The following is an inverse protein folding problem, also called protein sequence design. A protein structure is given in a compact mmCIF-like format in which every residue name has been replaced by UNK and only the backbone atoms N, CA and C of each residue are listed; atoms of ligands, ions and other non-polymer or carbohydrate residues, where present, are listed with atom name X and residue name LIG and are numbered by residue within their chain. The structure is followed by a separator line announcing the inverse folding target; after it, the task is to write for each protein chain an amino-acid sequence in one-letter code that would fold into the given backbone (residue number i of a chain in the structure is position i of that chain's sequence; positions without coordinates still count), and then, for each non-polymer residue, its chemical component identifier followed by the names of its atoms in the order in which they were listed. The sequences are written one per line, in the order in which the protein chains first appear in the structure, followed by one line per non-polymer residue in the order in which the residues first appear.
data_IF_875307663177
#
_entry.id   IF_875307663177
#
_cell.length_a   1.000
_cell.length_b   1.000
_cell.length_c   1.000
_cell.angle_alpha   90.00
_cell.angle_beta   90.00
_cell.angle_gamma   90.00
#
_symmetry.space_group_name_H-M   'P 1'
#
loop_
_entity.id
_entity.type
_entity.pdbx_description
1 polymer ?
#
# COMPACT_ATOMS: atom_id res chain seq x y z
N UNK A 1 19.09 1.44 -0.89
CA UNK A 1 20.13 1.55 -0.07
C UNK A 1 20.47 3.09 0.31
N UNK A 2 20.77 3.70 -1.23
CA UNK A 2 20.93 5.04 -0.70
C UNK A 2 20.44 6.14 -0.01
N UNK A 3 18.64 6.13 -0.06
CA UNK A 3 18.13 7.01 0.97
C UNK A 3 18.32 6.32 2.15
N UNK A 4 18.37 5.13 3.11
CA UNK A 4 18.26 4.83 3.64
C UNK A 4 19.95 5.26 4.20
N UNK A 5 21.07 5.39 4.12
CA UNK A 5 22.32 5.79 4.61
C UNK A 5 22.41 7.09 4.75
N UNK A 6 21.94 7.75 3.22
CA UNK A 6 21.83 9.36 3.46
C UNK A 6 20.90 9.70 4.75
N UNK A 7 19.55 9.23 4.85
CA UNK A 7 18.70 9.66 5.77
C UNK A 7 19.44 9.24 7.45
N UNK A 8 20.10 8.48 7.61
CA UNK A 8 20.59 7.71 8.92
C UNK A 8 21.62 8.89 9.20
N UNK A 9 22.35 9.22 7.98
CA UNK A 9 23.58 10.20 7.92
C UNK A 9 23.34 11.92 8.48
N UNK A 10 22.25 11.93 7.60
CA UNK A 10 21.20 13.18 8.00
C UNK A 10 21.11 13.42 9.44
N UNK A 11 20.54 12.17 9.84
CA UNK A 11 20.01 12.45 11.00
C UNK A 11 20.98 12.85 12.68
N UNK A 12 21.93 12.28 12.06
CA UNK A 12 23.54 11.78 12.69
C UNK A 12 23.96 13.32 13.08
N UNK A 13 24.05 14.18 11.90
CA UNK A 13 24.44 15.75 11.83
C UNK A 13 23.31 16.72 12.25
N UNK A 14 22.23 16.12 11.85
CA UNK A 14 21.19 17.42 12.97
C UNK A 14 20.22 16.86 13.86
N UNK A 15 20.75 16.38 15.07
CA UNK A 15 20.00 15.74 15.92
C UNK A 15 18.44 15.88 16.59
N UNK A 16 18.10 16.97 15.99
CA UNK A 16 16.89 18.27 16.84
C UNK A 16 15.86 18.59 15.24
N UNK A 17 16.25 18.45 14.43
CA UNK A 17 15.78 19.36 13.20
C UNK A 17 15.56 18.32 12.34
N UNK A 18 13.67 18.38 11.46
CA UNK A 18 13.36 18.14 10.57
C UNK A 18 13.72 18.19 9.54
N UNK A 19 15.11 19.27 9.17
CA UNK A 19 15.88 19.87 7.95
C UNK A 19 16.40 18.45 7.83
N UNK A 20 16.88 17.72 8.62
CA UNK A 20 17.83 16.60 7.95
C UNK A 20 17.13 15.09 7.46
N UNK A 21 16.07 14.93 7.80
CA UNK A 21 15.38 13.80 6.63
C UNK A 21 14.82 14.59 5.46
N UNK A 22 14.21 16.05 5.83
CA UNK A 22 14.06 16.43 4.21
C UNK A 22 15.37 16.34 3.37
N UNK A 23 16.24 17.43 3.54
CA UNK A 23 17.46 17.39 3.25
C UNK A 23 18.28 15.77 2.08
N UNK A 24 18.08 14.81 3.78
CA UNK A 24 18.72 13.88 3.11
C UNK A 24 17.77 12.68 2.02
N UNK A 25 16.32 12.86 2.05
CA UNK A 25 15.44 12.37 1.25
C UNK A 25 15.65 13.11 -0.59
N UNK A 26 15.66 14.43 -0.47
CA UNK A 26 15.88 15.51 -1.82
C UNK A 26 17.30 15.35 -1.97
N UNK A 27 18.26 14.88 -1.61
CA UNK A 27 19.41 14.34 -1.87
C UNK A 27 19.78 13.02 -2.15
N UNK A 28 19.16 12.01 -2.28
CA UNK A 28 19.20 10.99 -2.26
C UNK A 28 18.65 10.43 -3.60
N UNK A 29 16.96 11.24 -3.89
CA UNK A 29 16.27 11.75 -4.93
C UNK A 29 17.34 12.28 -6.30
N UNK A 30 17.83 13.21 -6.13
CA UNK A 30 18.44 13.52 -6.89
C UNK A 30 19.70 12.75 -7.24
N UNK A 31 20.15 11.71 -6.13
CA UNK A 31 21.63 10.62 -6.85
C UNK A 31 20.68 10.06 -7.63
N UNK A 32 19.70 9.05 -7.34
CA UNK A 32 19.15 8.43 -7.99
C UNK A 32 18.79 8.67 -9.58
N UNK A 33 18.11 10.12 -9.25
CA UNK A 33 17.76 10.74 -10.78
C UNK A 33 18.56 10.65 -11.76
N UNK A 34 20.10 11.33 -11.05
CA UNK A 34 21.62 11.34 -12.30
C UNK A 34 21.87 9.70 -12.39
N UNK A 35 22.36 8.73 -11.81
CA UNK A 35 22.37 7.20 -11.96
C UNK A 35 21.29 6.86 -13.09
N UNK A 36 19.93 7.28 -12.91
CA UNK A 36 18.86 6.49 -13.76
C UNK A 36 18.82 7.40 -15.74
N UNK A 37 18.93 8.77 -15.04
CA UNK A 37 19.25 9.21 -16.93
C UNK A 37 20.50 8.81 -17.19
N UNK A 38 22.08 8.36 -16.76
CA UNK A 38 23.06 8.39 -17.13
C UNK A 38 22.61 6.69 -17.72
N UNK A 39 21.94 5.81 -16.81
CA UNK A 39 21.53 4.68 -17.47
C UNK A 39 20.24 4.64 -19.20
N UNK A 40 19.44 5.48 -18.75
CA UNK A 40 18.70 5.54 -19.74
C UNK A 40 19.44 6.58 -20.99
N UNK A 41 20.19 7.23 -20.52
CA UNK A 41 21.39 7.68 -22.43
C UNK A 41 21.73 6.58 -22.98
N UNK A 42 22.48 5.78 -22.22
CA UNK A 42 23.33 4.79 -22.26
C UNK A 42 22.91 3.65 -23.19
N UNK A 43 21.23 3.57 -22.56
CA UNK A 43 20.88 1.73 -23.25
C UNK A 43 19.66 1.92 -23.84
N UNK A 44 19.10 4.17 -24.00
CA UNK A 44 17.75 3.53 -24.14
C UNK A 44 18.07 4.90 -25.85
N UNK A 45 17.38 4.37 -26.67
CA UNK A 45 17.20 5.33 -28.31
C UNK A 45 15.61 6.63 -27.67
N UNK A 46 15.61 7.89 -27.43
CA UNK A 46 14.31 8.43 -27.53
C UNK A 46 13.60 8.30 -29.29
N UNK A 47 12.76 7.63 -29.13
CA UNK A 47 11.57 8.08 -30.20
C UNK A 47 10.20 8.32 -29.35
N UNK A 48 9.90 10.20 -30.17
CA UNK A 48 9.25 10.62 -29.90
C UNK A 48 7.74 10.13 -30.76
N UNK A 49 7.09 9.59 -30.44
CA UNK A 49 6.28 9.13 -31.50
C UNK A 49 4.77 9.33 -30.86
N UNK A 50 3.82 10.87 -31.36
CA UNK A 50 2.63 11.43 -30.88
C UNK A 50 1.68 10.56 -30.91
N UNK A 51 1.65 9.40 -31.72
CA UNK A 51 0.79 8.66 -31.80
C UNK A 51 -0.04 7.80 -30.84
N UNK A 52 1.09 7.50 -29.82
CA UNK A 52 0.61 6.96 -28.87
C UNK A 52 -0.01 7.66 -27.29
N UNK A 53 0.15 9.42 -27.72
CA UNK A 53 -0.43 10.63 -26.45
C UNK A 53 -1.70 10.13 -26.35
N UNK A 54 -2.29 9.94 -27.42
CA UNK A 54 -3.96 9.20 -26.87
C UNK A 54 -4.83 8.68 -26.15
N UNK A 55 -3.57 7.12 -26.31
CA UNK A 55 -3.80 6.26 -25.53
C UNK A 55 -3.39 6.18 -24.32
N UNK A 56 -2.10 6.68 -23.83
CA UNK A 56 -1.47 6.86 -22.95
C UNK A 56 -2.34 7.89 -22.15
N UNK A 57 -3.02 8.93 -22.70
CA UNK A 57 -3.69 9.99 -21.53
C UNK A 57 -4.99 8.77 -21.27
N UNK A 58 -5.68 8.32 -22.38
CA UNK A 58 -6.56 7.93 -21.58
C UNK A 58 -6.44 6.82 -20.76
N UNK A 59 -5.66 6.13 -20.65
CA UNK A 59 -5.39 4.90 -19.48
C UNK A 59 -4.75 6.11 -18.19
N UNK A 60 -4.04 6.82 -18.57
CA UNK A 60 -3.44 7.56 -17.16
C UNK A 60 -3.89 8.10 -16.60
N UNK A 61 -5.18 8.98 -17.28
CA UNK A 61 -5.96 10.14 -16.32
C UNK A 61 -6.87 9.56 -15.44
N UNK A 62 -7.76 8.67 -16.27
CA UNK A 62 -8.54 7.47 -15.16
C UNK A 62 -7.79 6.69 -13.93
N UNK A 63 -6.64 6.65 -14.00
CA UNK A 63 -5.11 5.88 -13.37
C UNK A 63 -4.94 6.61 -12.54
N UNK A 64 -4.64 8.06 -12.53
CA UNK A 64 -4.28 8.92 -11.62
C UNK A 64 -5.22 9.24 -10.59
N UNK A 65 -6.45 9.88 -11.33
CA UNK A 65 -7.65 9.92 -10.34
C UNK A 65 -8.21 8.67 -9.09
N UNK A 66 -7.82 7.46 -9.76
CA UNK A 66 -7.68 5.83 -8.94
C UNK A 66 -6.77 6.39 -8.05
N UNK A 67 -5.71 6.20 -7.93
CA UNK A 67 -4.07 6.55 -7.10
C UNK A 67 -4.45 7.92 -5.99
N UNK A 68 -4.80 9.10 -6.36
CA UNK A 68 -5.10 10.17 -5.78
C UNK A 68 -6.31 9.55 -4.90
N UNK A 69 -7.74 8.83 -5.65
CA UNK A 69 -8.56 8.44 -4.38
C UNK A 69 -8.24 7.20 -3.73
N UNK A 70 -7.64 6.56 -3.54
CA UNK A 70 -7.08 5.53 -2.76
C UNK A 70 -5.99 6.41 -2.05
N UNK A 71 -5.36 7.41 -1.89
CA UNK A 71 -4.75 8.12 -1.10
C UNK A 71 -5.15 8.99 -0.34
N UNK A 72 -6.18 9.11 -0.31
CA UNK A 72 -7.25 10.54 0.11
C UNK A 72 -7.28 9.52 1.16
N UNK A 73 -8.45 8.24 0.67
CA UNK A 73 -9.22 7.25 1.76
C UNK A 73 -8.40 6.50 2.60
N UNK A 74 -6.75 6.62 2.19
CA UNK A 74 -6.04 6.61 3.17
C UNK A 74 -5.83 6.93 4.02
N UNK A 75 -5.56 8.20 4.05
CA UNK A 75 -5.23 9.45 5.00
C UNK A 75 -6.77 9.97 6.05
N UNK A 76 -7.89 9.52 5.45
CA UNK A 76 -8.85 10.40 5.59
C UNK A 76 -9.21 9.45 6.97
N UNK A 77 -9.17 8.45 7.60
CA UNK A 77 -9.45 7.56 8.64
C UNK A 77 -8.66 7.95 9.95
N UNK A 78 -7.20 8.51 9.20
CA UNK A 78 -5.97 8.79 10.47
C UNK A 78 -6.44 10.57 10.79
N UNK A 79 -6.89 11.46 9.76
CA UNK A 79 -7.38 12.37 10.56
C UNK A 79 -8.32 12.14 11.30
N UNK A 80 -9.74 11.40 10.72
CA UNK A 80 -11.26 11.23 11.48
C UNK A 80 -10.99 10.68 13.15
N UNK A 81 -9.74 9.73 13.20
CA UNK A 81 -9.45 8.97 13.83
C UNK A 81 -8.58 9.89 15.49
N UNK A 82 -8.06 11.05 14.65
CA UNK A 82 -7.34 11.89 15.33
C UNK A 82 -8.43 12.89 16.21
N UNK A 83 -9.46 13.34 15.61
CA UNK A 83 -10.13 14.43 15.85
C UNK A 83 -11.25 13.97 17.22
N UNK A 84 -10.98 12.59 17.64
CA UNK A 84 -11.80 11.96 18.57
C UNK A 84 -11.33 10.76 19.49
N UNK A 85 -10.39 10.60 19.25
CA UNK A 85 -9.53 9.23 20.35
C UNK A 85 -8.32 10.41 21.23
N UNK A 86 -8.50 10.03 22.62
CA UNK A 86 -7.61 10.51 23.50
C UNK A 86 -6.31 10.26 23.09
N UNK A 87 -5.06 11.35 23.15
CA UNK A 87 -3.89 11.05 22.93
C UNK A 87 -3.38 10.06 23.22
N UNK A 88 -3.55 9.01 24.38
CA UNK A 88 -2.61 7.73 24.58
C UNK A 88 -3.26 6.81 23.72
N UNK A 89 -4.29 6.52 23.49
CA UNK A 89 -5.19 5.41 22.62
C UNK A 89 -4.41 5.55 20.99
N UNK A 90 -4.76 7.03 20.34
CA UNK A 90 -4.11 7.12 18.85
C UNK A 90 -2.89 6.70 18.99
N UNK A 91 -1.46 7.29 19.90
CA UNK A 91 -0.36 6.72 19.50
C UNK A 91 -0.24 4.97 19.92
N UNK A 92 -1.02 4.50 20.63
CA UNK A 92 -0.97 2.55 21.00
C UNK A 92 -1.79 2.33 19.30
N UNK A 93 -2.29 2.80 18.72
CA UNK A 93 -3.21 2.40 17.60
C UNK A 93 -1.94 2.61 16.28
N UNK A 94 -1.69 3.96 16.38
CA UNK A 94 -0.61 4.46 15.14
C UNK A 94 1.05 3.18 15.06
N UNK A 95 1.12 2.63 16.76
CA UNK A 95 2.59 1.88 16.57
C UNK A 95 1.51 0.46 15.87
N UNK A 96 0.73 0.20 16.46
CA UNK A 96 0.00 -1.13 15.88
C UNK A 96 0.33 -1.14 14.11
N UNK A 97 -0.38 -0.46 13.40
CA UNK A 97 -0.11 -0.12 12.35
C UNK A 97 1.01 0.26 11.81
N UNK A 98 1.60 0.67 12.54
CA UNK A 98 3.39 0.68 12.14
C UNK A 98 3.92 -0.22 11.77
N UNK A 99 3.50 -1.56 13.04
CA UNK A 99 4.07 -2.82 12.81
C UNK A 99 3.29 -3.77 11.23
N UNK A 100 2.33 -3.32 10.64
CA UNK A 100 1.18 -3.90 9.71
C UNK A 100 1.67 -2.93 8.57
N UNK A 101 2.73 -1.82 8.45
CA UNK A 101 3.34 -1.76 6.98
C UNK A 101 4.30 -2.52 6.97
N UNK A 102 5.07 -3.73 7.72
CA UNK A 102 6.13 -4.44 7.11
C UNK A 102 5.00 -5.25 6.27
N UNK A 103 3.70 -5.86 6.15
CA UNK A 103 3.05 -6.78 5.73
C UNK A 103 2.71 -5.70 4.09
N UNK A 104 2.08 -4.82 4.33
CA UNK A 104 1.86 -3.91 3.05
C UNK A 104 3.60 -3.33 2.31
N UNK A 105 4.77 -3.66 2.59
CA UNK A 105 5.89 -3.97 2.39
C UNK A 105 6.14 -4.97 1.43
N UNK A 106 5.77 -6.05 2.27
CA UNK A 106 6.48 -7.65 1.65
C UNK A 106 4.86 -7.99 0.35
N UNK A 107 4.06 -7.35 0.58
CA UNK A 107 2.73 -7.45 -0.58
C UNK A 107 3.07 -6.72 -1.25
N UNK A 108 3.82 -5.37 -1.32
CA UNK A 108 4.16 -4.41 -2.55
C UNK A 108 5.22 -5.12 -3.07
N UNK A 109 6.28 -5.71 -2.71
CA UNK A 109 7.70 -6.22 -3.30
C UNK A 109 7.18 -7.51 -3.68
N UNK A 110 5.92 -8.88 -3.71
CA UNK A 110 5.93 -9.78 -3.83
C UNK A 110 5.00 -9.44 -5.30
N UNK A 111 4.02 -8.41 -5.56
CA UNK A 111 3.30 -8.07 -6.68
C UNK A 111 4.52 -6.86 -7.77
N UNK A 112 4.81 -6.38 -7.38
CA UNK A 112 5.81 -5.97 -8.01
C UNK A 112 7.09 -7.80 -8.89
N UNK A 113 6.97 -8.42 -8.08
CA UNK A 113 7.87 -9.90 -9.02
C UNK A 113 6.92 -10.07 -9.58
N UNK A 114 5.44 -10.54 -9.39
CA UNK A 114 4.48 -11.68 -9.62
C UNK A 114 4.12 -11.02 -11.08
N UNK A 115 3.23 -9.47 -10.74
CA UNK A 115 2.71 -8.70 -12.08
C UNK A 115 3.58 -8.77 -13.44
N UNK A 116 4.81 -8.55 -13.57
CA UNK A 116 5.05 -8.30 -14.55
C UNK A 116 5.55 -9.94 -15.59
N UNK A 117 5.71 -10.81 -14.57
CA UNK A 117 5.54 -12.27 -15.31
C UNK A 117 4.52 -12.50 -15.88
N UNK A 118 2.80 -12.73 -15.03
CA UNK A 118 1.48 -12.65 -15.46
C UNK A 118 1.38 -12.06 -16.28
N UNK A 119 1.72 -10.05 -16.56
CA UNK A 119 1.28 -9.68 -17.81
C UNK A 119 2.03 -10.51 -19.28
N UNK A 120 3.31 -10.85 -19.04
CA UNK A 120 3.81 -11.69 -19.86
C UNK A 120 3.40 -12.97 -20.55
N UNK A 121 2.75 -13.53 -19.27
CA UNK A 121 2.02 -14.79 -19.79
C UNK A 121 0.40 -14.49 -20.32
N UNK A 122 -0.34 -13.38 -20.32
CA UNK A 122 -1.26 -12.81 -20.34
C UNK A 122 -0.95 -12.46 -21.95
N UNK A 123 0.09 -11.25 -22.41
CA UNK A 123 0.16 -10.83 -23.50
C UNK A 123 0.53 -12.52 -24.84
N UNK A 124 1.05 -13.09 -24.21
CA UNK A 124 1.27 -14.44 -25.30
C UNK A 124 0.05 -15.24 -25.51
N UNK A 125 -1.20 -14.36 -24.89
CA UNK A 125 -2.65 -15.37 -25.23
C UNK A 125 -3.08 -14.35 -26.29
N UNK A 126 -3.60 -14.72 -26.96
CA UNK A 126 -4.91 -14.35 -27.43
C UNK A 126 -6.47 -13.72 -27.26
N UNK A 127 -6.68 -14.13 -25.83
CA UNK A 127 -7.76 -14.51 -25.32
C UNK A 127 -7.51 -14.13 -23.69
N UNK A 128 -8.37 -13.11 -23.35
CA UNK A 128 -8.19 -13.04 -22.10
C UNK A 128 -8.75 -14.00 -21.00
N UNK A 129 -8.07 -14.80 -20.80
CA UNK A 129 -8.77 -16.24 -20.29
C UNK A 129 -7.31 -16.72 -19.24
N UNK A 130 -8.06 -17.12 -17.66
CA UNK A 130 -7.18 -17.31 -16.80
C UNK A 130 -7.15 -19.17 -17.37
N UNK A 131 -5.49 -18.82 -17.45
CA UNK A 131 -4.76 -19.96 -17.92
C UNK A 131 -4.12 -20.60 -16.66
N UNK A 132 -4.04 -22.24 -16.33
CA UNK A 132 -3.20 -23.17 -15.51
C UNK A 132 -1.90 -22.15 -15.01
N UNK A 133 -1.25 -21.43 -15.25
CA UNK A 133 -0.18 -20.58 -14.74
C UNK A 133 -0.67 -19.81 -14.79
N UNK A 134 -1.00 -18.89 -15.08
CA UNK A 134 -1.84 -17.63 -14.31
C UNK A 134 -2.45 -17.74 -13.15
N UNK A 135 -3.26 -18.96 -13.02
CA UNK A 135 -4.10 -19.26 -11.79
C UNK A 135 -2.91 -19.64 -10.77
N UNK A 136 -1.66 -20.71 -10.98
CA UNK A 136 -0.49 -21.02 -9.98
C UNK A 136 -0.03 -19.62 -9.55
N UNK A 137 0.53 -18.45 -10.69
CA UNK A 137 1.13 -17.71 -9.71
C UNK A 137 0.18 -16.91 -8.77
N UNK A 138 -1.08 -16.89 -8.89
CA UNK A 138 -2.09 -16.33 -7.65
C UNK A 138 -2.25 -17.02 -6.48
N UNK A 139 -2.65 -18.44 -6.82
CA UNK A 139 -2.40 -19.45 -5.68
C UNK A 139 -1.18 -19.18 -4.93
N UNK A 140 0.07 -19.04 -5.57
CA UNK A 140 1.21 -18.77 -5.29
C UNK A 140 1.21 -17.20 -4.26
N UNK A 141 1.19 -16.18 -4.52
CA UNK A 141 0.53 -14.97 -4.07
C UNK A 141 -0.25 -14.79 -3.33
N UNK A 142 -1.81 -15.51 -3.10
CA UNK A 142 -2.49 -15.88 -1.86
C UNK A 142 -1.83 -16.52 -0.99
N UNK A 143 -1.19 -17.79 -1.04
CA UNK A 143 -0.66 -18.63 0.06
C UNK A 143 0.47 -17.76 0.56
N UNK A 144 1.15 -17.07 -0.40
CA UNK A 144 2.37 -16.45 0.34
C UNK A 144 1.91 -15.23 1.45
N UNK A 145 1.06 -14.69 1.17
CA UNK A 145 -0.03 -13.56 1.69
C UNK A 145 -0.80 -14.14 2.92
N UNK A 146 -1.51 -15.16 2.88
CA UNK A 146 -2.19 -15.81 3.80
C UNK A 146 -0.62 -16.37 5.08
N UNK A 147 0.41 -16.99 4.58
CA UNK A 147 1.50 -17.25 5.45
C UNK A 147 1.90 -15.99 6.50
N UNK A 148 2.34 -15.19 5.40
CA UNK A 148 2.75 -14.04 6.01
C UNK A 148 1.75 -12.88 7.37
N UNK A 149 0.52 -13.30 6.83
CA UNK A 149 -0.45 -12.70 8.10
C UNK A 149 -0.27 -13.69 9.22
N UNK A 150 -0.43 -14.59 9.10
CA UNK A 150 -0.48 -16.19 10.14
C UNK A 150 1.04 -15.66 11.10
N UNK A 151 2.03 -15.71 10.42
CA UNK A 151 3.08 -15.43 10.81
C UNK A 151 3.04 -14.28 11.57
N UNK A 152 2.89 -12.68 11.07
CA UNK A 152 2.89 -11.69 11.77
C UNK A 152 1.53 -11.42 13.08
N UNK A 153 0.82 -12.12 12.75
CA UNK A 153 -0.30 -11.84 13.92
C UNK A 153 -0.08 -13.17 14.95
N UNK A 154 0.84 -14.08 14.96
CA UNK A 154 2.03 -14.49 16.21
C UNK A 154 3.17 -13.62 16.67
N UNK A 155 3.99 -13.41 15.62
CA UNK A 155 5.10 -11.99 15.92
C UNK A 155 4.84 -10.98 16.24
N UNK A 156 3.61 -10.34 15.99
CA UNK A 156 2.99 -8.71 16.60
C UNK A 156 2.97 -8.91 17.91
N UNK A 157 2.09 -10.05 18.78
CA UNK A 157 1.82 -10.34 20.13
C UNK A 157 3.39 -10.34 20.44
N UNK A 158 4.30 -11.56 19.95
CA UNK A 158 5.49 -11.84 21.17
C UNK A 158 6.49 -10.43 20.86
N UNK A 159 6.35 -9.67 19.47
CA UNK A 159 7.32 -8.53 19.98
C UNK A 159 6.83 -7.19 20.52
N UNK A 160 5.35 -7.36 21.17
CA UNK A 160 4.95 -6.12 21.71
C UNK A 160 5.47 -6.44 23.24
N UNK A 161 5.25 -7.92 23.64
CA UNK A 161 5.74 -8.35 25.16
C UNK A 161 7.47 -7.85 25.33
N UNK A 162 7.72 -8.29 23.99
CA UNK A 162 9.57 -8.12 24.09
C UNK A 162 9.91 -6.70 24.22
N UNK A 163 9.23 -5.36 23.18
CA UNK A 163 9.63 -3.95 23.22
C UNK A 163 8.90 -3.31 23.85
N UNK A 164 7.56 -3.20 24.43
CA UNK A 164 6.60 -2.44 25.14
C UNK A 164 6.15 -2.91 26.54
N UNK A 165 6.34 -2.52 28.05
CA UNK A 165 6.21 -2.51 28.77
C UNK A 165 5.03 -1.93 29.32
N UNK A 166 3.87 -1.46 29.02
CA UNK A 166 2.89 -0.49 29.04
C UNK A 166 1.61 -1.11 28.84
N UNK A 167 0.84 -1.47 29.88
CA UNK A 167 -0.42 -2.22 30.28
C UNK A 167 -1.62 -1.93 28.79
N UNK A 168 -1.70 -0.61 28.61
CA UNK A 168 -2.33 -0.10 26.94
C UNK A 168 -2.15 -1.05 26.01
N UNK A 169 -1.19 -1.25 25.81
CA UNK A 169 -0.89 -1.99 24.45
C UNK A 169 -1.48 -3.17 24.30
N UNK A 170 -1.74 -3.79 26.01
CA UNK A 170 -2.40 -5.07 25.66
C UNK A 170 -3.93 -5.39 25.22
N UNK A 171 -4.81 -4.05 25.29
CA UNK A 171 -5.92 -3.81 25.12
C UNK A 171 -6.16 -3.79 23.39
N UNK A 172 -5.03 -3.72 22.38
CA UNK A 172 -5.08 -3.42 21.06
C UNK A 172 -4.84 -4.87 20.36
N UNK A 173 -4.24 -5.76 21.41
CA UNK A 173 -4.10 -6.72 20.90
C UNK A 173 -4.98 -7.64 19.81
N UNK A 174 -6.78 -7.11 20.59
CA UNK A 174 -7.32 -7.45 20.05
C UNK A 174 -8.11 -6.75 18.76
N UNK A 175 -7.01 -5.93 17.88
CA UNK A 175 -7.68 -5.34 17.20
C UNK A 175 -6.72 -6.11 16.54
N UNK A 176 -5.79 -6.69 16.31
CA UNK A 176 -4.37 -7.25 15.66
C UNK A 176 -4.86 -8.47 14.25
N UNK A 177 -6.66 -9.47 15.05
CA UNK A 177 -7.09 -10.36 14.06
C UNK A 177 -7.97 -9.67 13.00
N UNK A 178 -8.54 -8.34 13.34
CA UNK A 178 -8.91 -7.40 12.28
C UNK A 178 -8.73 -7.02 11.46
N UNK A 179 -7.50 -6.07 11.60
CA UNK A 179 -6.68 -5.75 10.55
C UNK A 179 -6.01 -6.20 10.00
N UNK A 180 -5.43 -7.69 10.14
CA UNK A 180 -4.88 -8.92 9.49
C UNK A 180 -6.03 -9.31 8.64
N UNK A 181 -7.08 -9.59 8.69
CA UNK A 181 -8.04 -10.15 7.47
C UNK A 181 -8.74 -8.89 6.64
N UNK A 182 -8.29 -7.65 6.94
CA UNK A 182 -8.23 -6.27 6.54
C UNK A 182 -7.16 -6.58 4.89
N UNK A 183 -6.25 -6.73 5.74
CA UNK A 183 -4.60 -6.62 4.45
C UNK A 183 -4.85 -8.22 3.53
N UNK A 184 -5.37 -9.80 4.17
CA UNK A 184 -5.94 -10.57 3.47
C UNK A 184 -7.36 -9.57 2.27
N UNK A 185 -8.05 -9.59 2.67
CA UNK A 185 -8.87 -8.62 2.09
C UNK A 185 -8.50 -8.19 0.46
N UNK A 186 -7.47 -6.86 1.24
CA UNK A 186 -6.77 -6.35 0.13
C UNK A 186 -6.11 -7.08 -0.44
N UNK A 187 -5.27 -8.17 -0.29
CA UNK A 187 -4.29 -8.74 -1.16
C UNK A 187 -5.17 -9.68 -2.35
N UNK A 188 -6.35 -9.71 -2.06
CA UNK A 188 -7.27 -10.24 -3.40
C UNK A 188 -7.69 -9.23 -3.96
N UNK A 189 -8.48 -7.95 -3.68
CA UNK A 189 -8.44 -7.16 -4.18
C UNK A 189 -7.16 -6.35 -5.14
N UNK A 190 -5.79 -6.67 -4.94
CA UNK A 190 -4.94 -6.30 -5.55
C UNK A 190 -4.83 -7.42 -6.94
N UNK A 191 -5.06 -8.33 -6.58
CA UNK A 191 -5.32 -9.59 -7.94
C UNK A 191 -6.23 -9.08 -8.52
N UNK A 192 -7.60 -8.63 -8.80
CA UNK A 192 -8.71 -8.08 -9.49
C UNK A 192 -8.43 -7.10 -10.17
N UNK A 193 -7.24 -6.30 -9.19
CA UNK A 193 -7.22 -4.77 -9.76
C UNK A 193 -5.73 -5.06 -11.15
N UNK A 194 -4.88 -6.01 -10.84
CA UNK A 194 -3.77 -6.03 -11.85
C UNK A 194 -4.55 -6.88 -13.40
N UNK A 195 -5.73 -7.40 -13.11
CA UNK A 195 -6.28 -7.68 -14.12
C UNK A 195 -7.10 -6.90 -15.03
N UNK A 196 -8.29 -5.93 -14.35
CA UNK A 196 -8.21 -4.75 -14.73
C UNK A 196 -7.53 -3.65 -15.37
N UNK A 197 -6.62 -3.74 -14.86
CA UNK A 197 -4.93 -2.89 -15.50
C UNK A 197 -4.75 -3.14 -16.63
N UNK A 198 -4.46 -4.71 -16.66
CA UNK A 198 -3.69 -5.79 -17.67
C UNK A 198 -5.15 -5.38 -19.10
N UNK A 199 -6.23 -6.01 -18.66
CA UNK A 199 -7.55 -5.13 -19.64
C UNK A 199 -7.84 -3.67 -20.02
N UNK A 200 -6.50 -3.01 -19.41
CA UNK A 200 -6.91 -1.55 -20.21
C UNK A 200 -8.23 -0.61 -19.37
N UNK A 201 -8.98 -1.27 -18.81
CA UNK A 201 -10.22 -0.68 -18.67
C UNK A 201 -10.21 0.29 -17.26
N UNK A 202 -9.68 1.18 -17.44
CA UNK A 202 -8.90 1.99 -16.06
C UNK A 202 -10.73 2.57 -15.59
N UNK A 203 -11.55 2.91 -16.74
CA UNK A 203 -13.24 3.21 -16.35
C UNK A 203 -13.92 2.84 -15.68
N UNK A 204 -13.85 1.21 -15.66
CA UNK A 204 -14.51 0.40 -14.71
C UNK A 204 -13.77 0.68 -13.34
N UNK A 205 -12.35 -0.02 -13.21
CA UNK A 205 -11.44 0.69 -11.91
C UNK A 205 -12.18 1.94 -10.86
N UNK A 206 -12.46 3.00 -11.99
CA UNK A 206 -12.98 3.98 -11.04
C UNK A 206 -14.17 4.30 -10.76
N UNK A 207 -14.81 3.62 -11.28
CA UNK A 207 -16.40 3.42 -10.82
C UNK A 207 -16.76 2.24 -9.69
N UNK A 208 -15.57 1.22 -9.82
CA UNK A 208 -15.95 0.55 -8.57
C UNK A 208 -15.24 0.81 -7.36
N UNK A 209 -13.98 1.53 -7.57
CA UNK A 209 -13.26 2.40 -6.19
C UNK A 209 -14.09 3.32 -6.19
N UNK A 210 -14.77 4.30 -6.74
CA UNK A 210 -15.47 5.34 -6.47
C UNK A 210 -16.62 5.14 -5.69
N UNK A 211 -17.05 4.15 -5.97
CA UNK A 211 -17.99 3.63 -5.16
C UNK A 211 -17.80 2.58 -3.66
N UNK A 212 -16.46 2.07 -3.87
CA UNK A 212 -15.81 2.02 -2.46
C UNK A 212 -15.80 2.77 -1.42
N UNK A 213 -15.27 3.52 -2.35
CA UNK A 213 -14.51 4.85 -1.47
C UNK A 213 -15.74 5.36 -0.43
N UNK A 214 -17.18 5.74 -1.73
CA UNK A 214 -18.38 6.25 -0.76
C UNK A 214 -18.86 5.51 0.05
N UNK A 215 -18.76 4.27 -0.03
CA UNK A 215 -19.54 3.40 1.06
C UNK A 215 -18.25 2.98 2.29
N UNK A 216 -17.33 3.24 2.19
CA UNK A 216 -15.96 3.09 3.13
C UNK A 216 -16.56 4.51 4.41
N UNK A 217 -16.28 5.48 3.13
CA UNK A 217 -16.80 7.24 3.93
C UNK A 217 -17.86 6.88 4.62
N UNK A 218 -18.82 6.28 4.43
CA UNK A 218 -20.34 6.52 4.66
C UNK A 218 -20.53 5.36 6.13
N UNK A 219 -19.75 4.33 6.03
CA UNK A 219 -19.54 3.37 7.05
C UNK A 219 -18.76 3.78 8.27
N UNK A 220 -17.50 4.34 7.98
CA UNK A 220 -16.58 4.81 8.66
C UNK A 220 -17.33 6.13 9.59
N UNK A 221 -17.99 6.91 8.87
CA UNK A 221 -19.13 8.40 9.61
C UNK A 221 -19.98 8.04 10.62
N UNK A 222 -21.15 6.77 9.99
CA UNK A 222 -21.77 5.99 11.06
C UNK A 222 -21.44 5.09 11.93
N UNK A 223 -20.14 4.33 11.92
CA UNK A 223 -19.04 3.53 12.94
C UNK A 223 -18.69 4.44 13.63
N UNK A 224 -17.82 6.08 13.28
CA UNK A 224 -17.92 6.56 14.50
C UNK A 224 -18.46 7.56 15.26
N UNK A 225 -19.68 7.35 14.69
CA UNK A 225 -20.92 8.36 15.45
C UNK A 225 -21.62 6.96 17.05
N UNK A 226 -21.22 5.53 16.21
CA UNK A 226 -22.10 4.90 16.59
C UNK A 226 -21.62 3.53 17.54
N UNK A 227 -20.15 3.14 17.21
CA UNK A 227 -19.83 2.16 17.57
C UNK A 227 -18.47 2.37 18.32
N UNK A 228 -17.58 3.49 18.77
CA UNK A 228 -16.49 4.39 19.75
C UNK A 228 -15.11 3.63 18.43
N UNK A 229 -14.46 3.34 19.56
CA UNK A 229 -13.20 2.70 18.90
C UNK A 229 -12.58 1.56 17.67
N UNK A 230 -13.80 0.67 18.16
CA UNK A 230 -13.99 -0.78 17.80
C UNK A 230 -14.14 -0.74 16.23
N UNK A 231 -15.49 0.13 16.00
CA UNK A 231 -15.92 0.15 14.79
C UNK A 231 -14.97 0.85 13.36
N UNK A 232 -14.17 1.94 14.07
CA UNK A 232 -13.30 2.43 13.74
C UNK A 232 -11.91 1.84 12.67
N UNK A 233 -12.02 0.75 13.90
CA UNK A 233 -10.77 -0.17 12.89
C UNK A 233 -10.80 -1.39 12.14
N UNK A 234 -11.87 -1.36 12.82
CA UNK A 234 -12.66 -2.62 11.54
C UNK A 234 -13.27 -2.29 10.41
N UNK A 235 -13.08 -1.05 10.05
CA UNK A 235 -13.62 -0.91 8.54
C UNK A 235 -12.27 0.41 7.54
N UNK A 236 -11.66 0.50 8.30
CA UNK A 236 -10.32 0.53 7.55
C UNK A 236 -9.66 -0.27 6.21
N UNK A 237 -10.03 -1.16 6.45
CA UNK A 237 -9.89 -2.11 5.31
C UNK A 237 -10.92 -3.10 4.35
N UNK A 238 -12.20 -2.44 4.30
CA UNK A 238 -13.15 -2.93 3.56
C UNK A 238 -13.30 -1.96 2.60
#
# INVERSE_FOLDING_TARGET
MATLLISIGGLYLYPESIIGPMYGRLLSGAIIFIMAHFIFVKYGSFKFNKEFLPEIKQFCMPFLFYVLSGWILSQIDRFMLQSYIDKVDLNTYDLVLKCFFGIEFLQNSLSAVIFPKLYEIWNKQERLSTTKESNRYFNVFTAVNIIQLIVFCIAIPILYKLLITKQSFYDAASYIGILAAGYGLRSILNFYLSTILFAKNTLTLLKIFGFSAIFQIVITYFAATYLGLMGKVSMREF
#
